data_IF_379505579913
#
_entry.id   IF_379505579913
#
_cell.length_a   1.000
_cell.length_b   1.000
_cell.length_c   1.000
_cell.angle_alpha   90.00
_cell.angle_beta   90.00
_cell.angle_gamma   90.00
#
_symmetry.space_group_name_H-M   'P 1'
#
loop_
_entity.id
_entity.type
_entity.pdbx_description
1 polymer ?
#
# COMPACT_ATOMS: atom_id res chain seq x y z
N UNK A 1 12.33 -25.39 4.09
CA UNK A 1 12.26 -24.25 3.33
C UNK A 1 12.19 -23.33 4.09
N UNK A 2 11.46 -23.48 5.52
CA UNK A 2 11.15 -21.95 6.45
C UNK A 2 12.57 -21.65 7.38
N UNK A 3 13.50 -22.15 7.45
CA UNK A 3 14.55 -21.56 8.21
C UNK A 3 15.11 -20.44 7.62
N UNK A 4 14.90 -20.15 6.47
CA UNK A 4 15.67 -18.96 6.11
C UNK A 4 14.99 -17.42 6.16
N UNK A 5 13.42 -17.46 5.94
CA UNK A 5 12.67 -16.76 6.19
C UNK A 5 12.47 -16.24 7.81
N UNK A 6 12.26 -17.21 8.42
CA UNK A 6 11.81 -17.14 9.96
C UNK A 6 13.05 -16.57 10.57
N UNK A 7 13.97 -16.49 10.17
CA UNK A 7 15.28 -15.42 10.68
C UNK A 7 15.01 -14.15 10.29
N UNK A 8 14.91 -13.71 8.69
CA UNK A 8 14.95 -12.71 8.53
C UNK A 8 13.69 -12.01 9.15
N UNK A 9 12.46 -12.70 9.31
CA UNK A 9 11.42 -12.33 10.51
C UNK A 9 12.49 -11.64 12.14
N UNK A 10 12.51 -12.25 12.59
CA UNK A 10 13.19 -12.06 13.89
C UNK A 10 13.95 -10.68 13.91
N UNK A 11 14.90 -11.09 13.11
CA UNK A 11 16.19 -9.64 12.82
C UNK A 11 15.35 -8.23 12.40
N UNK A 12 14.49 -8.58 11.87
CA UNK A 12 13.26 -7.79 11.79
C UNK A 12 12.61 -6.79 13.15
N UNK A 13 12.58 -7.50 14.03
CA UNK A 13 11.68 -7.01 15.49
C UNK A 13 12.76 -6.55 16.29
N UNK A 14 13.81 -6.41 15.77
CA UNK A 14 14.79 -5.71 16.64
C UNK A 14 15.07 -4.03 16.06
N UNK A 15 14.58 -3.33 16.94
CA UNK A 15 14.69 -1.94 16.63
C UNK A 15 16.10 -1.28 16.30
N UNK A 16 17.23 -2.19 16.53
CA UNK A 16 18.68 -1.58 16.89
C UNK A 16 19.03 -1.44 15.41
N UNK A 17 19.07 -2.67 14.47
CA UNK A 17 19.34 -2.89 13.46
C UNK A 17 18.22 -2.38 12.14
N UNK A 18 18.81 -1.72 11.71
CA UNK A 18 17.90 -1.32 10.06
C UNK A 18 18.59 -2.56 9.10
N UNK A 19 17.89 -3.33 8.67
CA UNK A 19 18.06 -4.55 8.05
C UNK A 19 17.73 -3.96 6.86
N UNK A 20 18.87 -3.03 6.48
CA UNK A 20 18.56 -2.45 5.13
C UNK A 20 18.23 -3.74 3.68
N UNK A 21 18.20 -4.61 3.78
CA UNK A 21 17.86 -5.78 2.63
C UNK A 21 16.39 -5.72 2.77
N UNK A 22 15.60 -5.69 3.85
CA UNK A 22 14.09 -6.05 4.03
C UNK A 22 13.61 -4.60 3.15
N UNK A 23 13.90 -3.32 3.19
CA UNK A 23 13.38 -2.33 3.22
C UNK A 23 13.75 -2.03 1.81
N UNK A 24 14.36 -2.66 0.91
CA UNK A 24 15.04 -2.86 -0.43
C UNK A 24 14.21 -3.97 -1.24
N UNK A 25 13.01 -4.86 -0.34
CA UNK A 25 12.14 -5.82 -0.78
C UNK A 25 11.03 -5.67 -0.63
N UNK A 26 10.35 -4.90 0.01
CA UNK A 26 9.38 -4.01 0.04
C UNK A 26 8.74 -3.42 -0.94
N UNK A 27 8.24 -4.30 -2.21
CA UNK A 27 7.83 -3.42 -3.56
C UNK A 27 6.94 -2.68 -3.23
N UNK A 28 7.32 -1.31 -3.49
CA UNK A 28 6.75 -0.10 -3.72
C UNK A 28 6.08 0.14 -5.29
N UNK A 29 5.00 0.64 -5.57
CA UNK A 29 4.57 1.12 -7.20
C UNK A 29 3.92 2.46 -6.68
N UNK A 30 4.95 3.47 -8.25
CA UNK A 30 3.92 4.96 -8.49
C UNK A 30 2.66 4.79 -9.24
N UNK A 31 1.78 4.83 -8.72
CA UNK A 31 0.71 5.76 -9.78
C UNK A 31 0.70 6.74 -10.43
N UNK A 32 1.07 6.86 -11.56
CA UNK A 32 1.36 7.72 -12.73
C UNK A 32 -0.27 8.83 -12.78
N UNK A 33 -0.84 8.35 -13.09
CA UNK A 33 -2.25 8.50 -13.49
C UNK A 33 -3.47 8.06 -13.43
N UNK A 34 -4.71 8.68 -12.79
CA UNK A 34 -5.60 8.40 -13.22
C UNK A 34 -6.70 9.19 -14.26
N UNK A 35 -7.19 9.21 -15.35
CA UNK A 35 -7.73 9.68 -16.42
C UNK A 35 -9.07 9.53 -15.74
N UNK A 36 -10.68 10.18 -16.40
CA UNK A 36 -11.50 9.99 -16.34
C UNK A 36 -12.41 10.84 -17.28
N UNK A 37 -12.43 9.92 -18.72
CA UNK A 37 -13.02 10.93 -19.75
C UNK A 37 -14.17 11.99 -19.52
N UNK A 38 -14.08 13.29 -19.59
CA UNK A 38 -15.30 14.27 -19.32
C UNK A 38 -16.60 13.44 -19.57
N UNK A 39 -16.88 12.97 -20.79
CA UNK A 39 -18.11 12.83 -20.77
C UNK A 39 -18.99 11.34 -19.43
N UNK A 40 -17.66 10.95 -19.09
CA UNK A 40 -18.40 9.90 -18.43
C UNK A 40 -18.09 10.77 -16.66
N UNK A 41 -17.66 11.81 -16.10
CA UNK A 41 -17.38 12.02 -15.09
C UNK A 41 -18.90 12.22 -14.17
N UNK A 42 -18.33 12.56 -12.83
CA UNK A 42 -19.58 12.47 -11.38
C UNK A 42 -20.39 11.21 -11.63
N UNK A 43 -19.91 10.08 -12.11
CA UNK A 43 -20.12 8.63 -11.89
C UNK A 43 -19.31 7.48 -11.23
N UNK A 44 -18.66 7.83 -10.04
CA UNK A 44 -17.62 7.28 -9.33
C UNK A 44 -16.59 6.78 -10.18
N UNK A 45 -16.43 6.58 -11.57
CA UNK A 45 -15.51 5.70 -12.46
C UNK A 45 -13.99 5.75 -11.41
N UNK A 46 -13.76 6.94 -11.45
CA UNK A 46 -12.09 7.14 -11.11
C UNK A 46 -12.10 6.43 -9.76
N UNK A 47 -12.90 6.66 -8.84
CA UNK A 47 -12.78 5.65 -7.50
C UNK A 47 -12.92 4.02 -7.85
N UNK A 48 -13.51 3.61 -8.74
CA UNK A 48 -14.17 2.44 -9.43
C UNK A 48 -12.45 2.05 -9.85
N UNK A 49 -11.70 2.61 -10.99
CA UNK A 49 -10.51 2.71 -11.29
C UNK A 49 -9.73 1.94 -10.52
N UNK A 50 -9.62 3.62 -9.18
CA UNK A 50 -8.21 3.01 -8.42
C UNK A 50 -8.71 2.10 -7.58
N UNK A 51 -9.68 1.45 -7.01
CA UNK A 51 -9.95 0.50 -6.36
C UNK A 51 -9.60 -1.03 -6.82
N UNK A 52 -10.04 -0.86 -8.34
CA UNK A 52 -9.62 -2.38 -8.97
C UNK A 52 -8.09 -2.45 -9.46
N UNK A 53 -7.57 -1.09 -9.38
CA UNK A 53 -5.68 -0.99 -9.31
C UNK A 53 -5.34 -1.72 -8.48
N UNK A 54 -5.61 -1.22 -6.69
CA UNK A 54 -5.28 -1.67 -5.70
C UNK A 54 -5.08 -2.96 -5.28
N UNK A 55 -6.55 -3.51 -5.73
CA UNK A 55 -6.91 -4.91 -5.54
C UNK A 55 -5.93 -5.88 -6.81
N UNK A 56 -5.57 -5.76 -7.55
CA UNK A 56 -4.90 -6.13 -8.65
C UNK A 56 -3.42 -5.62 -8.13
N UNK A 57 -2.56 -4.67 -7.75
CA UNK A 57 -1.51 -4.65 -7.20
C UNK A 57 -1.44 -5.40 -6.18
N UNK A 58 -2.22 -5.41 -4.90
CA UNK A 58 -2.45 -6.57 -3.83
C UNK A 58 -2.05 -7.83 -4.09
N UNK A 59 -2.54 -8.10 -5.39
CA UNK A 59 -2.57 -9.70 -5.76
C UNK A 59 -1.24 -9.97 -6.47
N UNK A 60 -0.83 -8.93 -6.68
CA UNK A 60 0.58 -9.10 -7.38
C UNK A 60 1.83 -9.06 -6.15
N UNK A 61 1.45 -9.16 -4.89
CA UNK A 61 2.14 -8.74 -3.69
C UNK A 61 2.86 -7.16 -3.45
N UNK A 62 2.37 -6.09 -4.41
CA UNK A 62 3.38 -4.61 -3.77
C UNK A 62 2.49 -4.49 -2.36
N UNK A 63 3.48 -3.72 -1.58
CA UNK A 63 3.03 -3.47 -0.69
C UNK A 63 2.38 -2.40 -0.43
N UNK A 64 3.11 -1.47 -1.21
CA UNK A 64 2.25 0.03 -1.02
C UNK A 64 2.27 0.88 -2.07
N UNK A 65 1.48 1.61 -2.26
CA UNK A 65 1.22 2.41 -3.52
C UNK A 65 1.29 3.88 -3.36
N UNK A 66 2.51 4.75 -4.17
CA UNK A 66 2.12 6.26 -4.02
C UNK A 66 2.13 7.04 -4.96
N UNK A 67 1.41 8.11 -5.17
CA UNK A 67 1.35 9.34 -6.48
C UNK A 67 1.81 9.99 -5.45
N UNK A 68 2.83 10.94 -6.92
CA UNK A 68 3.49 12.58 -6.63
C UNK A 68 2.31 13.60 -7.41
N UNK A 69 1.66 14.29 -7.11
CA UNK A 69 1.10 15.24 -7.19
C UNK A 69 1.54 16.81 -7.00
N UNK A 70 1.16 17.70 -8.03
CA UNK A 70 1.55 18.95 -7.65
C UNK A 70 1.05 19.31 -6.81
N UNK A 71 1.85 20.54 -6.04
CA UNK A 71 0.98 20.87 -4.38
C UNK A 71 -0.50 21.59 -5.31
N UNK A 72 -0.10 22.40 -5.99
CA UNK A 72 -1.11 22.86 -6.56
C UNK A 72 -2.88 22.36 -6.89
N UNK A 73 -2.32 20.87 -7.31
CA UNK A 73 -3.33 20.54 -7.78
C UNK A 73 -4.49 20.32 -7.08
N UNK A 74 -4.77 20.54 -5.86
CA UNK A 74 -5.61 20.53 -4.40
C UNK A 74 -7.10 19.28 -4.94
N UNK A 75 -7.86 19.41 -6.08
CA UNK A 75 -8.44 18.59 -6.11
C UNK A 75 -7.88 17.00 -6.18
N UNK A 76 -6.99 16.53 -6.78
CA UNK A 76 -6.25 15.60 -7.18
C UNK A 76 -6.21 15.24 -5.21
N UNK A 77 -5.09 15.89 -5.05
CA UNK A 77 -4.43 15.73 -3.50
C UNK A 77 -6.19 15.29 -2.75
N UNK A 78 -7.15 16.18 -2.66
CA UNK A 78 -8.52 15.09 -1.93
C UNK A 78 -8.81 14.16 -2.45
N UNK A 79 -8.82 13.99 -3.66
CA UNK A 79 -9.40 12.66 -4.20
C UNK A 79 -9.00 11.60 -3.34
N UNK A 80 -7.32 11.47 -3.36
CA UNK A 80 -6.82 10.60 -3.41
C UNK A 80 -6.64 10.52 -1.14
N UNK A 81 -6.44 11.21 -0.96
CA UNK A 81 -7.02 11.41 0.53
C UNK A 81 -8.29 10.80 1.17
N UNK A 82 -9.21 11.50 0.79
CA UNK A 82 -10.66 10.53 0.60
C UNK A 82 -10.54 9.18 0.07
N UNK A 83 -9.61 8.83 -0.57
CA UNK A 83 -9.47 7.16 -0.66
C UNK A 83 -8.46 6.48 0.26
N UNK A 84 -8.03 6.96 0.98
CA UNK A 84 -6.93 6.33 2.18
C UNK A 84 -5.59 6.74 2.00
N UNK A 85 -5.05 7.50 0.88
CA UNK A 85 -4.04 7.92 1.05
C UNK A 85 -3.55 8.74 1.56
N UNK A 86 -2.42 8.62 2.75
CA UNK A 86 -1.87 9.29 3.52
C UNK A 86 -0.52 10.68 2.81
N UNK A 87 -0.51 11.39 3.74
CA UNK A 87 0.86 12.10 3.32
C UNK A 87 2.15 11.51 3.74
N UNK A 88 3.03 11.50 3.00
CA UNK A 88 4.65 10.58 3.85
C UNK A 88 5.66 11.86 3.05
N UNK A 89 5.37 12.71 2.27
CA UNK A 89 6.64 13.70 2.09
C UNK A 89 5.68 15.40 1.43
N UNK A 90 6.80 16.56 1.61
CA UNK A 90 6.05 17.08 0.85
C UNK A 90 7.84 17.78 0.40
N UNK A 91 7.87 17.54 -0.77
CA UNK A 91 8.95 18.88 -1.54
C UNK A 91 8.95 19.55 -2.48
N UNK A 92 8.93 20.72 -2.42
CA UNK A 92 9.00 22.18 -2.41
C UNK A 92 7.90 22.40 -3.85
N UNK A 93 7.27 21.71 -4.68
CA UNK A 93 6.39 21.99 -5.45
C UNK A 93 5.53 20.45 -5.64
N UNK A 94 6.03 19.59 -4.83
CA UNK A 94 5.27 18.36 -5.02
C UNK A 94 4.57 17.96 -3.53
N UNK A 95 3.68 17.05 -3.78
CA UNK A 95 3.32 16.44 -2.69
C UNK A 95 3.32 14.99 -2.70
N UNK A 96 3.39 13.99 -1.99
CA UNK A 96 3.96 12.61 -2.30
C UNK A 96 2.81 11.93 -1.48
N UNK A 97 1.78 11.09 -1.97
CA UNK A 97 0.67 10.47 -1.18
C UNK A 97 0.72 9.00 -1.02
N UNK A 98 1.06 8.06 0.02
CA UNK A 98 0.96 6.68 0.08
C UNK A 98 -0.40 6.04 1.08
N UNK A 99 -0.66 5.32 0.07
CA UNK A 99 -1.42 3.82 0.92
C UNK A 99 -0.65 2.07 0.86
N UNK A 100 -0.82 2.04 2.21
CA UNK A 100 -0.20 0.40 2.42
C UNK A 100 -1.33 -0.44 2.31
N UNK A 101 -1.41 -1.48 1.38
CA UNK A 101 -2.08 -2.40 0.45
C UNK A 101 -1.17 -4.09 1.49
N UNK A 102 -0.51 -4.06 2.20
CA UNK A 102 -0.10 -4.95 2.98
C UNK A 102 -1.13 -4.34 5.13
N UNK A 103 -1.10 -5.56 5.70
CA UNK A 103 -1.65 -4.95 7.04
C UNK A 103 -0.57 -4.38 7.78
N UNK A 104 -0.81 -3.69 8.85
CA UNK A 104 -0.12 -3.03 9.99
C UNK A 104 0.83 -3.73 10.33
N UNK A 105 1.36 -4.61 10.11
CA UNK A 105 2.95 -5.23 10.55
C UNK A 105 3.64 -6.20 9.08
N UNK A 106 3.56 -5.43 8.29
CA UNK A 106 3.89 -5.62 6.81
C UNK A 106 2.96 -7.24 6.20
N UNK A 107 2.44 -7.57 6.54
CA UNK A 107 2.10 -9.07 5.84
C UNK A 107 1.48 -8.88 5.19
N UNK A 108 1.43 -9.57 4.08
CA UNK A 108 0.78 -9.77 3.01
C UNK A 108 -0.91 -10.14 3.30
N UNK A 109 -0.92 -11.51 3.74
CA UNK A 109 -2.14 -11.97 3.93
C UNK A 109 -1.26 -13.29 5.95
N UNK A 110 -2.61 -13.25 6.40
CA UNK A 110 -2.65 -13.99 7.55
C UNK A 110 -3.22 -15.08 7.18
N UNK A 111 -2.71 -16.23 6.67
CA UNK A 111 -3.64 -17.53 7.04
C UNK A 111 -3.51 -17.99 8.28
N UNK A 112 -4.39 -18.09 8.62
CA UNK A 112 -4.64 -19.03 9.83
C UNK A 112 -4.54 -20.49 9.40
N UNK A 113 -3.68 -21.28 10.10
CA UNK A 113 -3.70 -22.92 9.40
C UNK A 113 -4.02 -22.99 10.68
N UNK A 114 -5.23 -23.35 11.45
CA UNK A 114 -5.85 -24.43 12.15
C UNK A 114 -6.02 -25.48 12.12
N UNK A 115 -6.21 -26.25 12.56
CA UNK A 115 -6.25 -27.82 12.95
C UNK A 115 -7.98 -27.85 13.06
N UNK A 116 -7.98 -26.76 13.96
CA UNK A 116 -9.32 -27.13 14.60
C UNK A 116 -10.32 -25.82 14.70
N UNK A 117 -11.33 -25.32 13.96
CA UNK A 117 -12.35 -23.98 14.74
C UNK A 117 -12.05 -23.54 15.48
N UNK A 118 -12.22 -24.33 17.04
CA UNK A 118 -11.76 -24.15 18.70
C UNK A 118 -10.95 -23.13 18.79
N UNK A 119 -10.17 -23.32 17.98
CA UNK A 119 -7.75 -22.97 18.50
C UNK A 119 -8.43 -21.59 17.99
N UNK A 120 -9.61 -20.77 17.21
CA UNK A 120 -9.78 -19.47 16.55
C UNK A 120 -10.40 -18.60 17.32
N UNK A 121 -11.27 -19.11 18.47
CA UNK A 121 -12.46 -17.99 19.19
C UNK A 121 -11.83 -18.77 20.97
N UNK A 122 -11.11 -19.15 21.21
CA UNK A 122 -10.52 -18.94 22.35
C UNK A 122 -9.75 -18.18 22.88
#
# INVERSE_FOLDING_TARGET
YYKKLLVGILVAEEKNHKVDSLEKIVPKRNLYLIYVNPNFRKKHIGKKILINYLTSQKKKGIASIFVELPRKYKKGIQFFQYNKFHQINKVKDKIILEINLWNDFGIRSSEFIANNLSDVFN
#
